data_IF_606250161645
#
_entry.id   IF_606250161645
#
_cell.length_a   1.000
_cell.length_b   1.000
_cell.length_c   1.000
_cell.angle_alpha   90.00
_cell.angle_beta   90.00
_cell.angle_gamma   90.00
#
_symmetry.space_group_name_H-M   'P 1'
#
loop_
_entity.id
_entity.type
_entity.pdbx_description
1 polymer ?
#
# COMPACT_ATOMS: atom_id res chain seq x y z
N UNK A 1 75.52 -28.82 50.79
CA UNK A 1 74.01 -28.95 50.02
C UNK A 1 73.28 -27.88 50.07
N UNK A 2 72.89 -27.14 49.42
CA UNK A 2 71.82 -25.71 49.14
C UNK A 2 70.41 -26.58 48.70
N UNK A 3 69.26 -26.22 49.92
CA UNK A 3 68.45 -26.75 49.54
C UNK A 3 67.56 -25.39 48.27
N UNK A 4 66.89 -25.74 47.49
CA UNK A 4 65.93 -25.29 46.89
C UNK A 4 64.84 -25.60 47.06
N UNK A 5 63.96 -23.90 47.43
CA UNK A 5 62.59 -23.80 47.13
C UNK A 5 61.56 -23.68 46.07
N UNK A 6 60.96 -24.94 45.97
CA UNK A 6 59.96 -24.46 44.76
C UNK A 6 59.18 -23.20 44.53
N UNK A 7 58.79 -22.62 43.74
CA UNK A 7 58.43 -21.50 43.50
C UNK A 7 56.80 -22.02 42.46
N UNK A 8 55.94 -21.65 43.39
CA UNK A 8 54.36 -22.17 43.13
C UNK A 8 53.92 -21.01 41.83
N UNK A 9 53.66 -21.24 40.52
CA UNK A 9 53.24 -20.85 39.84
C UNK A 9 51.72 -20.83 39.88
N UNK A 10 51.31 -19.49 40.04
CA UNK A 10 49.85 -19.23 40.47
C UNK A 10 49.36 -18.92 39.12
N UNK A 11 48.58 -19.86 38.50
CA UNK A 11 48.01 -19.39 36.69
C UNK A 11 46.89 -18.97 37.04
N UNK A 12 46.71 -17.51 36.85
CA UNK A 12 45.30 -16.20 36.81
C UNK A 12 44.47 -17.07 35.68
N UNK A 13 43.94 -17.76 35.73
CA UNK A 13 42.51 -18.10 34.46
C UNK A 13 42.04 -17.17 33.87
N UNK A 14 41.93 -16.20 32.98
CA UNK A 14 40.99 -14.67 32.90
C UNK A 14 39.93 -15.83 32.43
N UNK A 15 38.69 -15.43 32.98
CA UNK A 15 37.84 -15.84 32.42
C UNK A 15 37.15 -14.97 31.34
N UNK A 16 37.24 -14.77 30.14
CA UNK A 16 36.57 -13.64 28.95
C UNK A 16 35.29 -13.97 28.77
N UNK A 17 34.33 -13.18 29.45
CA UNK A 17 33.01 -13.53 29.23
C UNK A 17 32.62 -12.89 27.89
N UNK A 18 32.67 -14.03 26.97
CA UNK A 18 32.02 -13.36 25.32
C UNK A 18 30.54 -13.39 25.86
N UNK A 19 30.30 -12.07 25.82
CA UNK A 19 29.03 -11.44 25.55
C UNK A 19 27.96 -12.14 24.01
N UNK A 20 27.81 -13.15 24.24
CA UNK A 20 27.22 -13.50 23.03
C UNK A 20 25.62 -11.93 22.69
N UNK A 21 26.55 -11.29 21.68
CA UNK A 21 25.46 -10.60 21.19
C UNK A 21 24.05 -10.97 20.33
N UNK A 22 22.75 -10.96 20.79
CA UNK A 22 21.45 -11.33 20.55
C UNK A 22 21.45 -11.25 19.05
N UNK A 23 21.39 -12.73 18.25
CA UNK A 23 21.28 -12.54 16.87
C UNK A 23 19.89 -11.72 16.43
N UNK A 24 20.33 -10.95 15.47
CA UNK A 24 19.34 -9.82 14.94
C UNK A 24 18.39 -10.79 14.14
N UNK A 25 16.94 -10.49 14.01
CA UNK A 25 16.47 -11.56 13.54
C UNK A 25 16.21 -11.21 11.88
N UNK A 26 16.61 -11.97 11.04
CA UNK A 26 16.52 -11.39 9.36
C UNK A 26 14.97 -11.16 9.38
N UNK A 27 14.46 -10.25 8.67
CA UNK A 27 13.15 -9.90 7.93
C UNK A 27 13.37 -9.64 6.87
N UNK A 28 12.51 -10.50 5.83
CA UNK A 28 12.17 -10.07 4.56
C UNK A 28 11.28 -8.52 4.29
N UNK A 29 11.10 -8.09 3.84
CA UNK A 29 10.66 -6.71 3.71
C UNK A 29 10.20 -6.45 2.35
N UNK A 30 9.26 -7.04 1.40
CA UNK A 30 8.64 -7.15 -0.03
C UNK A 30 7.87 -5.69 -0.05
N UNK A 31 7.81 -5.04 -0.90
CA UNK A 31 7.65 -3.17 -1.86
C UNK A 31 6.79 -4.00 -2.97
N UNK A 32 6.53 -2.80 -3.33
CA UNK A 32 6.34 -2.54 -5.05
C UNK A 32 7.94 -3.40 -6.06
N UNK A 33 7.80 -3.23 -7.22
CA UNK A 33 8.09 -3.20 -8.68
C UNK A 33 9.52 -2.10 -8.39
N UNK A 34 10.32 -2.25 -8.73
CA UNK A 34 11.91 -1.16 -9.03
C UNK A 34 11.40 -0.58 -9.67
N UNK A 35 11.60 1.00 -9.59
CA UNK A 35 11.09 1.62 -10.39
C UNK A 35 9.69 2.34 -10.28
N UNK A 36 8.95 1.41 -9.18
CA UNK A 36 7.81 2.33 -8.50
C UNK A 36 7.98 3.15 -6.89
N UNK A 37 7.14 3.47 -6.43
CA UNK A 37 6.95 4.43 -5.23
C UNK A 37 7.50 3.59 -3.83
N UNK A 38 6.92 2.35 -4.34
CA UNK A 38 6.82 1.36 -2.78
C UNK A 38 8.35 0.74 -2.58
N UNK A 39 8.92 0.58 -3.40
CA UNK A 39 10.19 0.14 -2.87
C UNK A 39 12.05 1.37 -2.25
N UNK A 40 11.64 2.72 -2.83
CA UNK A 40 12.35 3.61 -2.39
C UNK A 40 11.73 3.80 -0.95
N UNK A 41 10.52 3.44 -0.46
CA UNK A 41 9.71 3.52 0.47
C UNK A 41 10.16 2.78 1.38
N UNK A 42 9.72 1.37 1.20
CA UNK A 42 10.36 0.39 1.92
C UNK A 42 12.17 0.98 2.11
N UNK A 43 12.80 0.85 1.63
CA UNK A 43 14.30 1.18 2.06
C UNK A 43 14.52 2.50 3.25
N UNK A 44 13.40 3.22 2.84
CA UNK A 44 13.37 4.34 3.60
C UNK A 44 13.17 3.86 5.26
N UNK A 45 11.71 3.21 4.72
CA UNK A 45 11.11 3.22 6.34
C UNK A 45 12.42 1.35 7.07
N UNK A 46 12.83 0.51 5.99
CA UNK A 46 13.81 -0.11 6.92
C UNK A 46 15.09 0.94 7.31
N UNK A 47 15.56 2.23 6.92
CA UNK A 47 16.84 2.72 7.45
C UNK A 47 16.79 3.06 8.76
N UNK A 48 15.18 3.53 9.00
CA UNK A 48 14.40 4.57 10.11
C UNK A 48 14.45 3.41 11.10
N UNK A 49 13.75 2.00 10.48
CA UNK A 49 13.69 1.03 11.77
C UNK A 49 14.88 0.22 12.26
N UNK A 50 16.30 0.03 11.45
CA UNK A 50 16.88 -0.49 11.56
C UNK A 50 18.09 0.58 12.83
N UNK A 51 17.71 1.72 12.61
CA UNK A 51 18.44 2.77 13.58
C UNK A 51 17.72 2.70 15.27
N UNK A 52 17.17 2.00 15.21
CA UNK A 52 16.31 2.25 16.75
C UNK A 52 15.64 0.66 17.60
N UNK A 53 15.33 -0.36 16.17
CA UNK A 53 15.45 -1.56 16.35
C UNK A 53 16.49 -2.14 16.06
N UNK A 54 17.34 -2.69 17.41
CA UNK A 54 18.37 -3.30 16.87
C UNK A 54 18.49 -4.69 16.47
N UNK A 55 17.38 -5.97 17.32
CA UNK A 55 17.02 -6.67 16.88
C UNK A 55 16.66 -7.69 15.75
N UNK A 56 16.59 -6.04 14.52
CA UNK A 56 16.04 -7.10 13.55
C UNK A 56 17.19 -6.65 12.26
N UNK A 57 17.52 -7.14 11.02
CA UNK A 57 17.95 -6.88 9.95
C UNK A 57 17.47 -7.20 8.67
N UNK A 58 16.65 -6.24 7.91
CA UNK A 58 15.46 -6.00 7.07
C UNK A 58 16.18 -6.30 5.76
N UNK A 59 15.94 -6.87 4.72
CA UNK A 59 16.09 -7.12 3.54
C UNK A 59 14.69 -6.55 2.53
N UNK A 60 15.28 -5.52 2.37
CA UNK A 60 14.03 -4.44 1.36
C UNK A 60 13.95 -5.62 0.32
N UNK A 61 13.15 -5.97 -1.16
CA UNK A 61 12.90 -6.85 -2.08
C UNK A 61 11.67 -6.66 -2.58
N UNK A 62 11.82 -6.42 -4.09
CA UNK A 62 10.62 -5.81 -5.51
C UNK A 62 9.52 -7.17 -4.76
N UNK A 63 8.26 -6.83 -5.18
CA UNK A 63 7.01 -7.43 -4.94
C UNK A 63 5.66 -6.85 -5.40
N UNK A 64 4.97 -7.32 -5.87
CA UNK A 64 3.58 -7.00 -6.28
C UNK A 64 2.54 -7.27 -4.72
N UNK A 65 1.06 -6.16 -4.69
CA UNK A 65 0.35 -6.43 -3.86
C UNK A 65 0.02 -7.62 -3.34
N UNK A 66 -0.92 -8.35 -4.44
CA UNK A 66 -1.18 -9.69 -3.78
C UNK A 66 -0.49 -11.14 -3.99
N UNK A 67 1.28 -11.07 -4.33
CA UNK A 67 1.86 -12.07 -4.18
C UNK A 67 2.61 -11.06 -2.85
N UNK A 68 2.42 -10.41 -2.03
CA UNK A 68 2.94 -9.83 -0.96
C UNK A 68 2.13 -10.65 -0.24
N UNK A 69 0.96 -10.33 0.04
CA UNK A 69 -0.32 -11.22 0.64
C UNK A 69 -0.10 -12.61 0.88
N UNK A 70 0.40 -13.22 0.08
CA UNK A 70 0.82 -14.94 -0.42
C UNK A 70 1.71 -15.22 0.12
N UNK A 71 2.68 -13.83 0.11
CA UNK A 71 4.48 -14.09 1.07
C UNK A 71 4.28 -14.50 2.19
N UNK A 72 3.45 -13.56 2.85
CA UNK A 72 2.91 -12.92 4.32
C UNK A 72 2.27 -14.39 4.73
N UNK A 73 1.62 -14.54 4.34
CA UNK A 73 0.62 -15.98 5.09
C UNK A 73 1.40 -17.20 4.62
N UNK A 74 2.65 -17.46 3.49
CA UNK A 74 3.04 -18.73 3.79
C UNK A 74 4.61 -18.53 4.67
N UNK A 75 4.71 -17.30 5.10
CA UNK A 75 6.35 -17.06 6.12
C UNK A 75 7.33 -16.95 5.43
N UNK A 76 7.00 -16.41 3.85
CA UNK A 76 8.22 -15.73 3.20
C UNK A 76 8.94 -14.52 3.38
N UNK A 77 7.74 -13.89 3.90
CA UNK A 77 8.28 -12.49 4.24
C UNK A 77 7.77 -11.76 6.04
N UNK A 78 7.97 -11.45 6.31
CA UNK A 78 7.59 -10.89 7.62
C UNK A 78 7.22 -9.59 7.72
N UNK A 79 7.73 -8.88 6.69
CA UNK A 79 6.96 -7.66 6.06
C UNK A 79 6.47 -7.21 5.18
N UNK A 80 5.91 -6.68 4.83
CA UNK A 80 5.31 -6.38 3.22
C UNK A 80 4.23 -5.03 3.02
N UNK A 81 4.26 -4.86 2.11
CA UNK A 81 3.65 -3.55 1.51
C UNK A 81 2.03 -4.25 0.48
N UNK A 82 1.48 -3.36 1.00
CA UNK A 82 -0.04 -3.97 0.30
C UNK A 82 -1.43 -2.85 0.32
N UNK A 83 -2.43 -2.88 -0.88
CA UNK A 83 -3.22 -2.82 -0.80
C UNK A 83 -4.43 -3.48 -0.01
N UNK A 84 -5.41 -2.47 0.63
CA UNK A 84 -6.18 -2.72 1.56
C UNK A 84 -7.11 -3.43 1.17
N UNK A 85 -7.46 -3.23 -0.58
CA UNK A 85 -8.68 -4.10 -1.06
C UNK A 85 -8.19 -5.28 -1.78
N UNK A 86 -6.86 -5.41 -2.17
CA UNK A 86 -6.22 -6.95 -1.94
C UNK A 86 -5.88 -7.82 -0.89
N UNK A 87 -5.57 -6.95 0.46
CA UNK A 87 -5.98 -7.85 1.70
C UNK A 87 -7.46 -8.60 2.04
N UNK A 88 -8.01 -7.32 2.60
CA UNK A 88 -9.63 -7.75 2.47
C UNK A 88 -10.05 -8.65 1.37
N UNK A 89 -9.74 -8.77 0.25
CA UNK A 89 -10.02 -9.73 -0.69
C UNK A 89 -9.51 -11.23 -0.01
N UNK A 90 -7.96 -11.06 -0.31
CA UNK A 90 -7.77 -12.30 0.50
C UNK A 90 -7.93 -13.14 2.27
N UNK A 91 -8.05 -12.23 2.99
CA UNK A 91 -8.92 -12.47 4.16
C UNK A 91 -10.44 -13.28 3.99
N UNK A 92 -11.27 -12.95 3.26
CA UNK A 92 -12.53 -13.19 2.89
C UNK A 92 -12.89 -14.39 1.96
N UNK A 93 -11.25 -14.65 1.00
CA UNK A 93 -11.02 -15.20 0.21
C UNK A 93 -11.57 -15.33 -0.71
N UNK A 94 -12.26 -14.06 -1.37
CA UNK A 94 -12.82 -13.92 -2.53
C UNK A 94 -11.97 -13.04 -3.83
N UNK A 95 -13.02 -12.81 -4.86
CA UNK A 95 -11.85 -12.02 -5.49
C UNK A 95 -11.32 -13.02 -6.84
N UNK A 96 -9.48 -12.07 -6.66
CA UNK A 96 -8.36 -12.97 -7.00
C UNK A 96 -7.90 -13.93 -5.71
N UNK A 97 -8.18 -14.12 -4.47
CA UNK A 97 -8.46 -15.40 -3.53
C UNK A 97 -9.74 -16.34 -3.63
N UNK A 98 -10.24 -16.63 -4.78
CA UNK A 98 -11.44 -17.33 -4.52
C UNK A 98 -11.32 -18.75 -3.72
N UNK A 99 -11.25 -19.23 -2.98
CA UNK A 99 -11.11 -20.67 -2.64
C UNK A 99 -9.74 -20.85 -1.92
N UNK A 100 -9.14 -19.75 -1.82
CA UNK A 100 -7.74 -19.06 -0.98
C UNK A 100 -7.66 -18.44 0.10
N UNK A 101 -8.55 -18.60 0.93
CA UNK A 101 -8.53 -17.31 2.00
C UNK A 101 -7.43 -17.60 2.83
N UNK A 102 -7.05 -16.49 3.14
CA UNK A 102 -5.36 -16.24 4.10
C UNK A 102 -5.96 -15.75 5.27
N UNK A 103 -5.72 -15.95 6.34
CA UNK A 103 -6.18 -16.48 7.79
C UNK A 103 -4.60 -15.98 8.63
N UNK A 104 -3.44 -15.51 8.18
CA UNK A 104 -2.43 -15.04 8.60
C UNK A 104 -2.06 -13.88 8.47
N UNK A 105 -2.50 -12.84 7.87
CA UNK A 105 -2.47 -11.63 8.03
C UNK A 105 -2.82 -10.31 8.54
N UNK A 106 -1.61 -9.84 9.05
CA UNK A 106 -2.55 -8.84 10.09
C UNK A 106 -1.91 -7.19 9.27
N UNK A 107 -2.16 -6.14 9.73
CA UNK A 107 -2.19 -4.60 9.53
C UNK A 107 -1.04 -4.12 10.33
N UNK A 108 -0.02 -3.55 10.17
CA UNK A 108 0.80 -2.96 11.12
C UNK A 108 0.51 -0.96 11.12
N UNK A 109 0.48 -0.51 9.78
CA UNK A 109 -0.22 0.85 9.64
C UNK A 109 -1.06 1.03 8.49
N UNK A 110 -1.54 1.50 8.57
CA UNK A 110 -1.79 2.58 7.52
C UNK A 110 -1.12 3.81 6.73
N UNK A 111 -1.19 3.50 5.59
CA UNK A 111 -0.26 4.64 4.78
C UNK A 111 -1.38 5.63 4.27
N UNK A 112 -0.73 6.22 2.82
CA UNK A 112 -1.51 6.94 2.13
C UNK A 112 -2.47 6.03 1.31
N UNK A 113 -3.33 6.90 1.02
CA UNK A 113 -4.86 6.45 -0.08
C UNK A 113 -3.90 6.70 -1.25
N UNK A 114 -4.63 5.39 -2.28
CA UNK A 114 -5.23 5.38 -3.61
C UNK A 114 -6.45 6.18 -3.72
N UNK A 115 -6.54 7.10 -4.12
CA UNK A 115 -8.16 7.62 -4.96
C UNK A 115 -8.26 7.37 -6.34
N UNK A 116 -9.35 6.82 -6.40
CA UNK A 116 -10.24 6.38 -8.07
C UNK A 116 -10.35 7.46 -8.59
N UNK A 117 -10.13 7.54 -10.04
CA UNK A 117 -10.18 8.52 -10.99
C UNK A 117 -10.45 8.14 -11.73
N UNK A 118 -11.56 7.85 -12.47
CA UNK A 118 -12.40 8.34 -13.53
C UNK A 118 -12.27 9.72 -14.54
N UNK A 119 -11.18 9.21 -15.39
CA UNK A 119 -11.11 10.62 -16.47
C UNK A 119 -11.44 9.82 -18.29
N UNK A 120 -12.19 11.56 -18.75
CA UNK A 120 -12.75 11.01 -19.92
C UNK A 120 -12.06 12.35 -20.58
N UNK A 121 -12.22 12.33 -21.90
CA UNK A 121 -11.97 13.86 -23.16
C UNK A 121 -13.08 14.12 -23.51
N UNK A 122 -13.81 13.64 -23.56
CA UNK A 122 -14.94 13.35 -24.46
C UNK A 122 -16.31 14.11 -22.80
N UNK A 123 -16.14 15.70 -22.85
CA UNK A 123 -16.79 16.37 -22.20
C UNK A 123 -18.00 16.32 -22.21
N UNK A 124 -18.94 15.68 -22.97
CA UNK A 124 -20.54 15.36 -22.46
C UNK A 124 -20.82 14.20 -22.05
N UNK A 125 -19.13 13.69 -21.58
CA UNK A 125 -19.59 12.39 -20.16
C UNK A 125 -19.98 12.93 -18.74
N UNK A 126 -20.86 12.40 -18.20
CA UNK A 126 -21.25 12.53 -17.11
C UNK A 126 -20.88 11.54 -15.54
N UNK A 127 -21.00 10.60 -15.60
CA UNK A 127 -20.42 9.70 -14.90
C UNK A 127 -19.68 8.11 -15.66
N UNK A 128 -19.06 7.56 -14.96
CA UNK A 128 -18.79 5.85 -15.42
C UNK A 128 -19.34 5.32 -16.58
N UNK A 129 -20.92 5.50 -15.86
CA UNK A 129 -21.96 4.18 -17.03
C UNK A 129 -21.64 5.02 -18.17
N UNK A 130 -21.50 6.46 -19.08
CA UNK A 130 -21.02 6.81 -20.13
C UNK A 130 -20.07 5.97 -21.03
N UNK A 131 -19.21 5.18 -20.46
CA UNK A 131 -18.31 4.37 -21.26
C UNK A 131 -18.89 3.33 -22.03
N UNK A 132 -19.87 3.31 -21.77
CA UNK A 132 -21.41 1.99 -22.67
C UNK A 132 -21.20 2.03 -23.93
N UNK A 133 -20.59 1.66 -24.72
CA UNK A 133 -20.34 2.03 -26.07
C UNK A 133 -18.90 2.37 -26.79
N UNK A 134 -18.01 2.52 -26.09
CA UNK A 134 -17.12 4.11 -25.98
C UNK A 134 -16.08 3.13 -25.71
N UNK A 135 -14.03 3.50 -26.12
CA UNK A 135 -13.35 2.84 -26.07
C UNK A 135 -12.55 3.15 -24.59
N UNK A 136 -12.12 2.09 -24.01
CA UNK A 136 -10.99 2.49 -23.06
C UNK A 136 -10.06 1.92 -22.50
N UNK A 137 -8.92 2.68 -22.06
CA UNK A 137 -7.79 2.08 -21.08
C UNK A 137 -7.98 1.67 -19.83
N UNK A 138 -7.08 0.87 -19.52
CA UNK A 138 -7.25 0.03 -18.29
C UNK A 138 -5.88 -0.52 -18.07
N UNK A 139 -5.57 -0.64 -16.69
CA UNK A 139 -4.27 -1.75 -16.69
C UNK A 139 -4.41 -2.64 -16.61
N UNK A 140 -3.12 -3.77 -16.72
CA UNK A 140 -3.04 -5.03 -17.02
C UNK A 140 -3.88 -6.00 -16.25
N UNK A 141 -4.70 -6.76 -16.65
CA UNK A 141 -5.33 -7.80 -15.56
C UNK A 141 -4.09 -8.44 -14.78
N UNK A 142 -4.87 -8.71 -13.56
CA UNK A 142 -4.11 -9.15 -12.12
C UNK A 142 -3.74 -7.72 -11.23
N UNK A 143 -3.81 -6.52 -11.73
CA UNK A 143 -3.79 -5.30 -10.96
C UNK A 143 -4.80 -4.98 -10.35
N UNK A 144 -4.39 -4.42 -9.35
CA UNK A 144 -5.45 -3.89 -8.41
C UNK A 144 -6.23 -2.63 -8.90
N UNK A 145 -5.39 -1.79 -9.81
CA UNK A 145 -5.97 -0.74 -10.70
C UNK A 145 -7.21 -1.76 -11.94
N UNK A 146 -6.82 -2.09 -12.24
CA UNK A 146 -7.66 -3.01 -13.34
C UNK A 146 -9.25 -3.78 -12.54
N UNK A 147 -8.61 -4.18 -11.33
CA UNK A 147 -9.75 -4.92 -10.94
C UNK A 147 -10.45 -3.62 -10.27
N UNK A 148 -10.24 -2.71 -9.35
CA UNK A 148 -11.05 -1.38 -9.67
C UNK A 148 -11.91 -0.51 -10.13
N UNK A 149 -11.13 -0.50 -11.61
CA UNK A 149 -11.58 -0.27 -12.91
C UNK A 149 -12.99 -0.95 -12.92
N UNK A 150 -12.50 -2.31 -13.29
CA UNK A 150 -14.03 -3.08 -14.00
C UNK A 150 -15.25 -3.51 -12.59
N UNK A 151 -15.03 -2.87 -10.89
CA UNK A 151 -15.90 -2.82 -10.46
C UNK A 151 -16.38 -1.60 -10.11
N UNK A 152 -15.52 -0.38 -10.50
CA UNK A 152 -16.14 0.88 -10.84
C UNK A 152 -17.54 1.03 -11.80
N UNK A 153 -16.79 0.48 -12.69
CA UNK A 153 -18.21 -0.05 -13.71
C UNK A 153 -19.14 -0.34 -13.94
N UNK A 154 -19.01 -1.84 -13.05
CA UNK A 154 -20.20 -2.93 -12.52
C UNK A 154 -20.67 -2.23 -12.00
N UNK A 155 -20.65 -1.47 -11.38
CA UNK A 155 -21.45 -0.54 -10.10
C UNK A 155 -22.19 0.63 -11.01
N UNK A 156 -22.33 0.78 -12.06
CA UNK A 156 -22.75 1.68 -13.17
C UNK A 156 -23.48 1.11 -13.60
N UNK A 157 -23.85 -0.46 -13.69
CA UNK A 157 -24.43 -1.14 -14.95
C UNK A 157 -23.34 -1.73 -15.80
N UNK A 158 -22.28 -1.15 -16.31
CA UNK A 158 -21.44 -1.09 -17.45
C UNK A 158 -20.63 -2.43 -17.32
N UNK A 159 -19.92 -3.57 -18.25
CA UNK A 159 -19.06 -4.12 -18.24
C UNK A 159 -17.65 -4.10 -19.07
N UNK A 160 -17.06 -4.84 -19.44
CA UNK A 160 -16.01 -4.58 -20.33
C UNK A 160 -15.98 -5.04 -21.54
N UNK A 161 -17.74 -6.02 -21.97
CA UNK A 161 -18.50 -6.61 -22.72
C UNK A 161 -19.26 -4.84 -23.44
N UNK A 162 -19.77 -4.50 -22.71
CA UNK A 162 -20.21 -2.94 -23.52
C UNK A 162 -19.84 -1.94 -23.94
N UNK A 163 -18.34 -2.55 -23.84
CA UNK A 163 -17.06 -1.15 -24.36
C UNK A 163 -17.05 -1.64 -25.79
N UNK A 164 -16.98 -0.51 -26.81
CA UNK A 164 -16.55 -1.16 -28.07
C UNK A 164 -15.34 -1.27 -28.34
N UNK A 165 -13.90 -0.99 -27.19
CA UNK A 165 -12.96 -1.46 -27.13
C UNK A 165 -12.08 -1.59 -25.57
N UNK A 166 -11.99 -2.49 -24.65
CA UNK A 166 -10.99 -2.31 -23.83
C UNK A 166 -9.27 -2.67 -24.00
N UNK A 167 -8.52 -1.36 -23.55
CA UNK A 167 -6.95 -1.30 -23.87
C UNK A 167 -5.91 -2.01 -22.86
N UNK A 168 -5.69 -3.24 -22.50
CA UNK A 168 -4.77 -3.25 -21.25
C UNK A 168 -3.20 -3.04 -21.47
N UNK A 169 -3.25 -1.44 -20.83
CA UNK A 169 -1.51 -1.08 -21.02
C UNK A 169 -1.40 -0.49 -19.57
N UNK A 170 0.11 -0.01 -19.44
CA UNK A 170 0.51 1.07 -18.55
C UNK A 170 -0.09 1.93 -18.32
N UNK A 171 0.02 3.17 -17.46
CA UNK A 171 -0.22 4.35 -16.98
C UNK A 171 0.30 5.23 -18.05
N UNK A 172 1.30 5.27 -18.53
CA UNK A 172 1.82 6.22 -19.43
C UNK A 172 1.16 6.13 -20.61
N UNK A 173 1.16 4.53 -21.05
CA UNK A 173 0.46 4.23 -22.28
C UNK A 173 -1.02 4.44 -22.65
N UNK A 174 -1.51 4.72 -21.31
CA UNK A 174 -3.51 5.10 -21.76
C UNK A 174 -2.86 6.47 -22.19
N UNK A 175 -2.60 7.20 -21.32
CA UNK A 175 -2.37 8.57 -21.50
C UNK A 175 -2.03 8.61 -22.71
N UNK A 176 -0.92 8.12 -23.37
CA UNK A 176 -1.13 8.58 -25.32
C UNK A 176 -1.76 8.02 -25.80
N UNK A 177 -2.91 6.94 -25.23
CA UNK A 177 -3.77 6.45 -25.84
C UNK A 177 -4.58 7.56 -25.91
N UNK A 178 -4.93 8.25 -24.94
CA UNK A 178 -6.04 9.37 -24.39
C UNK A 178 -5.25 10.87 -25.10
N UNK A 179 -4.45 11.29 -25.55
CA UNK A 179 -3.89 12.26 -25.99
C UNK A 179 -3.78 12.10 -27.74
N UNK A 180 -3.86 10.69 -28.38
CA UNK A 180 -3.91 10.50 -29.79
C UNK A 180 -5.55 10.08 -29.83
N UNK A 181 -6.25 10.25 -29.34
CA UNK A 181 -7.75 9.90 -29.59
C UNK A 181 -8.22 8.32 -30.00
N UNK A 182 -7.48 7.71 -29.31
CA UNK A 182 -7.53 6.07 -29.24
C UNK A 182 -8.83 5.49 -28.67
N UNK A 183 -8.56 6.62 -27.26
CA UNK A 183 -9.53 5.87 -26.17
C UNK A 183 -10.45 7.31 -25.76
N UNK A 184 -11.29 6.80 -25.01
CA UNK A 184 -12.09 8.40 -24.47
C UNK A 184 -11.84 8.38 -23.24
N UNK A 185 -10.89 7.38 -22.20
CA UNK A 185 -10.53 7.54 -20.92
C UNK A 185 -10.18 6.40 -20.64
N UNK A 186 -10.11 6.57 -19.06
CA UNK A 186 -9.30 5.69 -18.62
C UNK A 186 -9.85 5.69 -16.75
N UNK A 187 -9.88 4.93 -16.19
CA UNK A 187 -10.08 4.50 -14.57
C UNK A 187 -8.88 4.48 -13.70
N UNK A 188 -8.21 5.09 -13.02
CA UNK A 188 -6.74 4.93 -12.43
C UNK A 188 -7.25 4.89 -10.95
N UNK A 189 -6.25 4.11 -10.20
CA UNK A 189 -6.29 4.24 -8.59
C UNK A 189 -4.54 4.97 -8.25
N UNK A 190 -4.67 6.18 -7.63
CA UNK A 190 -3.58 7.12 -8.36
C UNK A 190 -3.55 7.88 -6.87
N UNK A 191 -2.73 8.66 -6.44
CA UNK A 191 -2.95 9.98 -5.85
C UNK A 191 -3.24 11.27 -6.36
N UNK A 192 -3.76 12.16 -5.74
CA UNK A 192 -4.12 13.30 -6.39
C UNK A 192 -3.03 14.32 -5.80
N UNK A 193 -2.71 15.25 -6.91
CA UNK A 193 -3.05 15.22 -7.76
C UNK A 193 -1.88 14.05 -9.03
N UNK A 194 -2.39 13.56 -9.75
CA UNK A 194 -1.65 12.33 -10.67
C UNK A 194 -0.81 13.37 -11.55
N UNK A 195 0.41 12.46 -11.97
CA UNK A 195 1.06 13.86 -13.05
C UNK A 195 0.96 13.12 -14.40
N UNK A 196 0.06 11.97 -14.70
CA UNK A 196 -0.31 11.10 -15.65
C UNK A 196 -1.33 11.98 -16.14
N UNK A 197 -2.58 12.26 -15.76
CA UNK A 197 -3.72 13.35 -15.63
C UNK A 197 -3.22 14.67 -15.83
N UNK A 198 -2.62 15.57 -15.10
CA UNK A 198 -1.29 16.57 -15.93
C UNK A 198 -0.93 16.80 -16.97
N UNK A 199 -0.13 15.64 -17.64
CA UNK A 199 0.33 15.27 -19.01
C UNK A 199 -0.58 15.47 -19.54
N UNK A 200 -1.68 14.53 -19.87
CA UNK A 200 -3.08 14.82 -20.73
C UNK A 200 -3.82 16.10 -20.70
N UNK A 201 -3.95 16.48 -19.38
CA UNK A 201 -4.40 18.25 -19.39
C UNK A 201 -3.77 19.13 -19.91
N UNK A 202 -2.18 18.82 -20.10
CA UNK A 202 -1.84 19.95 -21.15
C UNK A 202 -1.78 19.92 -22.48
N UNK A 203 -2.36 18.79 -23.06
CA UNK A 203 -2.99 18.94 -24.53
C UNK A 203 -4.21 18.48 -24.79
N UNK A 204 -5.09 18.50 -23.81
CA UNK A 204 -6.68 17.74 -24.37
C UNK A 204 -7.25 18.31 -23.47
N UNK A 205 -8.54 18.61 -23.45
CA UNK A 205 -9.54 18.96 -22.64
C UNK A 205 -9.85 17.44 -22.06
N UNK A 206 -9.81 17.45 -20.37
CA UNK A 206 -10.52 16.27 -19.81
C UNK A 206 -11.20 16.60 -18.49
N UNK A 207 -11.32 15.46 -18.07
CA UNK A 207 -12.46 16.22 -17.11
C UNK A 207 -12.41 14.43 -16.34
N UNK A 208 -12.36 14.85 -14.90
CA UNK A 208 -12.99 13.72 -14.13
C UNK A 208 -14.43 13.39 -13.62
N UNK A 209 -15.14 12.43 -13.97
CA UNK A 209 -15.81 11.66 -13.83
C UNK A 209 -16.52 11.20 -12.59
N UNK A 210 -17.55 11.89 -11.64
CA UNK A 210 -17.86 11.35 -10.35
C UNK A 210 -18.26 9.88 -10.43
N UNK A 211 -17.80 9.71 -9.33
CA UNK A 211 -18.53 7.90 -8.81
C UNK A 211 -19.16 8.56 -7.06
N UNK A 212 -20.72 8.58 -7.21
CA UNK A 212 -21.71 9.39 -6.32
C UNK A 212 -21.44 7.84 -4.91
N UNK A 213 -21.93 8.47 -3.87
CA UNK A 213 -21.99 7.92 -2.78
C UNK A 213 -22.37 6.37 -2.96
N UNK A 214 -23.39 6.16 -3.85
CA UNK A 214 -24.33 5.33 -3.81
C UNK A 214 -23.62 4.00 -4.22
N UNK A 215 -22.67 4.21 -5.40
CA UNK A 215 -21.49 3.72 -6.22
C UNK A 215 -20.64 3.20 -5.47
N UNK A 216 -20.39 4.31 -4.46
CA UNK A 216 -19.34 3.99 -3.59
C UNK A 216 -19.32 2.66 -2.18
N UNK A 217 -21.15 2.73 -2.20
CA UNK A 217 -21.33 1.92 -1.15
C UNK A 217 -21.47 0.39 -1.68
N UNK A 218 -21.67 0.43 -2.83
CA UNK A 218 -21.50 -0.83 -3.41
C UNK A 218 -20.11 -1.57 -3.84
N UNK A 219 -19.34 -0.88 -3.84
CA UNK A 219 -17.93 -0.85 -3.77
C UNK A 219 -17.49 -1.10 -2.77
N UNK A 220 -17.66 -0.48 -1.69
CA UNK A 220 -17.75 -1.09 0.10
C UNK A 220 -18.43 -2.19 0.67
N UNK A 221 -19.41 -2.70 -0.10
CA UNK A 221 -20.09 -3.60 0.27
C UNK A 221 -19.34 -5.17 -0.38
N UNK A 222 -18.99 -5.02 -1.64
CA UNK A 222 -18.23 -6.06 -1.60
C UNK A 222 -16.75 -6.22 -1.86
N UNK A 223 -16.43 -5.37 -0.99
CA UNK A 223 -15.00 -4.72 -0.28
C UNK A 223 -14.78 -3.91 0.39
N UNK A 224 -14.54 -4.15 1.89
CA UNK A 224 -14.50 -3.15 2.91
C UNK A 224 -13.28 -2.43 3.07
N UNK A 225 -12.26 -2.87 2.30
CA UNK A 225 -11.06 -1.91 1.72
C UNK A 225 -11.73 -0.29 1.17
N UNK A 226 -12.60 -0.12 0.24
CA UNK A 226 -13.02 0.79 -0.12
C UNK A 226 -13.53 1.85 0.63
N UNK A 227 -13.10 3.26 0.53
CA UNK A 227 -14.10 3.98 1.45
C UNK A 227 -14.38 5.35 0.31
N UNK A 228 -15.80 6.09 0.97
CA UNK A 228 -15.48 7.60 0.30
C UNK A 228 -14.65 8.39 -0.13
N UNK A 229 -14.34 8.91 -0.95
CA UNK A 229 -13.52 10.29 -0.65
C UNK A 229 -13.94 11.38 -1.61
N UNK A 230 -13.45 12.72 -1.53
CA UNK A 230 -13.74 13.57 -2.17
C UNK A 230 -12.47 14.47 -2.81
N UNK A 231 -12.10 14.50 -4.39
CA UNK A 231 -11.44 15.48 -4.52
C UNK A 231 -11.52 16.60 -4.43
N UNK A 232 -10.88 17.15 -3.57
CA UNK A 232 -11.57 18.82 -3.74
C UNK A 232 -10.71 19.68 -4.79
N UNK A 233 -11.97 20.64 -5.32
CA UNK A 233 -11.86 21.45 -6.15
C UNK A 233 -10.67 22.11 -6.03
N UNK A 234 -9.71 22.35 -7.83
CA UNK A 234 -8.36 23.13 -7.35
C UNK A 234 -7.35 21.87 -7.27
N UNK A 235 -7.76 20.81 -7.21
CA UNK A 235 -6.91 19.42 -7.33
C UNK A 235 -6.19 19.76 -8.54
N UNK A 236 -6.84 20.24 -9.89
CA UNK A 236 -6.37 19.59 -11.05
C UNK A 236 -6.67 21.37 -11.34
N UNK A 237 -5.67 22.07 -12.48
CA UNK A 237 -5.96 23.34 -13.08
C UNK A 237 -7.65 23.02 -13.90
N UNK A 238 -7.93 22.03 -14.14
CA UNK A 238 -9.45 21.59 -15.37
C UNK A 238 -10.79 21.74 -14.22
N UNK A 239 -10.54 21.50 -12.60
CA UNK A 239 -11.16 21.18 -11.89
C UNK A 239 -11.41 22.37 -11.20
N UNK A 240 -13.15 22.86 -11.01
CA UNK A 240 -13.09 23.81 -10.56
C UNK A 240 -14.47 23.35 -9.08
N UNK A 241 -14.68 22.05 -8.79
CA UNK A 241 -15.97 21.89 -8.37
C UNK A 241 -15.17 20.48 -7.54
N UNK A 242 -15.53 20.14 -6.37
CA UNK A 242 -15.32 18.72 -5.68
C UNK A 242 -16.12 17.75 -6.35
N UNK A 243 -15.13 16.81 -6.67
CA UNK A 243 -15.31 15.15 -7.67
C UNK A 243 -15.66 14.16 -6.46
N UNK A 244 -16.88 13.76 -5.69
CA UNK A 244 -16.81 12.24 -5.80
C UNK A 244 -16.38 11.35 -5.77
N UNK A 245 -15.75 10.58 -4.91
CA UNK A 245 -15.51 9.23 -5.84
C UNK A 245 -15.04 8.12 -4.46
N UNK A 246 -14.23 6.99 -5.05
CA UNK A 246 -13.59 6.11 -4.06
C UNK A 246 -11.91 6.39 -3.69
N UNK A 247 -11.78 5.94 -2.14
CA UNK A 247 -10.71 5.69 -2.21
C UNK A 247 -10.16 4.32 -1.89
N UNK A 248 -9.03 4.00 -1.38
CA UNK A 248 -8.35 2.67 -0.40
C UNK A 248 -7.17 2.83 0.14
N UNK A 249 -6.91 2.13 1.11
CA UNK A 249 -5.59 2.29 1.81
C UNK A 249 -4.45 1.58 1.24
N UNK A 250 -3.36 2.43 1.13
CA UNK A 250 -2.24 1.52 1.41
C UNK A 250 -1.50 1.17 2.76
N UNK A 251 -0.87 -0.22 2.74
CA UNK A 251 -0.40 -0.64 4.28
C UNK A 251 0.64 -1.30 4.16
N UNK A 252 1.11 -1.48 5.59
CA UNK A 252 2.04 -2.25 6.21
C UNK A 252 1.28 -3.67 6.72
N UNK A 253 2.29 -4.49 6.14
CA UNK A 253 1.33 -5.69 6.51
C UNK A 253 2.14 -6.88 7.45
N UNK A 254 1.90 -7.54 7.99
CA UNK A 254 2.83 -8.60 8.82
C UNK A 254 2.33 -10.35 8.99
N UNK A 255 2.48 -11.05 9.39
CA UNK A 255 1.71 -12.14 9.74
C UNK A 255 1.01 -12.01 10.86
N UNK A 256 0.46 -12.29 11.47
CA UNK A 256 -0.84 -12.16 12.82
C UNK A 256 0.03 -12.79 13.96
N UNK A 257 0.80 -13.96 13.78
CA UNK A 257 1.71 -14.52 14.48
C UNK A 257 3.21 -14.42 14.87
N UNK A 258 3.33 -12.88 14.31
CA UNK A 258 4.73 -12.51 14.19
C UNK A 258 5.06 -11.99 16.00
N UNK A 259 5.75 -12.04 16.40
CA UNK A 259 6.52 -11.50 17.90
C UNK A 259 5.58 -10.28 17.92
N UNK A 260 5.55 -10.17 18.94
CA UNK A 260 4.33 -8.83 19.59
C UNK A 260 5.27 -8.01 19.66
N UNK A 261 6.22 -7.76 20.35
CA UNK A 261 7.32 -6.78 20.97
C UNK A 261 7.76 -6.48 19.80
N UNK A 262 8.64 -7.08 18.99
CA UNK A 262 8.69 -6.90 17.73
C UNK A 262 8.12 -6.35 17.18
N UNK A 263 6.71 -6.46 16.67
CA UNK A 263 5.73 -5.52 15.88
C UNK A 263 5.68 -4.59 16.52
N UNK A 264 5.29 -4.15 17.97
CA UNK A 264 5.21 -3.45 18.59
C UNK A 264 6.30 -1.79 18.30
N UNK A 265 7.52 -2.35 18.77
CA UNK A 265 8.82 -1.63 18.44
C UNK A 265 8.75 -1.56 16.81
N UNK A 266 9.01 -1.90 15.78
CA UNK A 266 8.41 -1.51 14.27
C UNK A 266 7.75 -0.55 14.07
N UNK A 267 5.97 -0.80 14.94
CA UNK A 267 5.26 0.19 14.81
C UNK A 267 5.42 1.69 15.19
N UNK A 268 5.83 1.48 16.58
CA UNK A 268 6.48 2.87 17.42
C UNK A 268 7.53 3.34 16.43
N UNK A 269 8.47 2.77 15.85
CA UNK A 269 9.62 3.67 14.85
C UNK A 269 9.67 4.25 13.77
N UNK A 270 8.58 3.43 13.13
CA UNK A 270 7.59 3.92 11.97
C UNK A 270 6.88 5.51 12.17
N UNK A 271 6.27 5.32 13.46
CA UNK A 271 5.49 6.44 13.51
C UNK A 271 5.78 7.63 14.11
N UNK A 272 7.05 7.49 14.40
CA UNK A 272 8.01 8.47 15.08
C UNK A 272 8.72 9.44 14.08
N UNK A 273 9.17 8.35 13.27
CA UNK A 273 10.25 8.47 11.98
C UNK A 273 9.22 8.44 10.95
N UNK A 274 8.23 8.52 10.81
CA UNK A 274 7.52 9.12 9.77
C UNK A 274 7.51 10.30 8.98
N UNK A 275 7.64 11.57 9.10
CA UNK A 275 8.26 12.83 9.03
C UNK A 275 9.92 12.11 8.08
N UNK A 276 10.60 11.83 8.74
CA UNK A 276 11.62 11.37 7.97
C UNK A 276 11.53 10.80 6.81
N UNK A 277 11.17 9.42 6.93
CA UNK A 277 10.35 8.49 5.87
C UNK A 277 9.41 9.70 4.85
N UNK A 278 9.00 10.24 5.23
CA UNK A 278 8.45 10.93 4.20
C UNK A 278 8.97 12.27 2.95
N UNK A 279 10.46 12.04 3.56
CA UNK A 279 10.94 13.12 2.84
C UNK A 279 11.18 13.09 1.07
N UNK A 280 11.65 11.73 1.07
CA UNK A 280 11.37 11.15 -1.05
C UNK A 280 10.45 10.75 -1.42
N UNK A 281 9.66 10.66 -0.40
CA UNK A 281 8.04 9.99 -0.60
C UNK A 281 6.88 10.87 -0.34
N UNK A 282 6.53 12.03 -1.53
CA UNK A 282 5.46 12.95 -1.03
C UNK A 282 4.09 12.69 -0.67
N UNK A 283 3.88 11.32 -1.19
CA UNK A 283 2.65 10.64 -0.43
C UNK A 283 3.10 10.72 1.07
N UNK A 284 3.47 10.07 2.07
CA UNK A 284 3.96 10.10 3.23
C UNK A 284 3.76 11.65 4.16
N UNK A 285 3.76 12.71 3.24
CA UNK A 285 3.82 13.78 4.16
C UNK A 285 2.73 13.96 4.77
N UNK A 286 1.61 13.51 5.24
CA UNK A 286 0.42 13.99 5.80
C UNK A 286 0.31 12.69 6.54
N UNK A 287 0.61 11.52 6.48
CA UNK A 287 0.63 10.50 7.03
C UNK A 287 1.03 10.19 8.63
N UNK A 288 0.56 10.42 9.31
CA UNK A 288 1.15 11.29 11.26
C UNK A 288 0.44 9.38 11.84
N UNK A 289 0.49 9.20 13.00
CA UNK A 289 0.31 8.27 13.71
C UNK A 289 -1.32 7.83 13.88
N UNK A 290 -2.54 9.07 13.60
CA UNK A 290 -3.64 8.83 13.76
C UNK A 290 -4.14 8.00 12.30
N UNK A 291 -3.85 8.53 10.78
CA UNK A 291 -3.71 7.82 9.90
C UNK A 291 -3.23 6.59 10.28
N UNK A 292 -2.11 6.10 10.64
CA UNK A 292 -1.91 4.90 11.03
C UNK A 292 -2.45 4.04 11.30
N UNK A 293 -3.52 4.39 12.67
CA UNK A 293 -4.17 3.72 13.08
C UNK A 293 -5.38 3.54 12.67
N UNK A 294 -5.76 4.04 11.63
CA UNK A 294 -7.48 4.19 10.63
C UNK A 294 -7.70 2.65 10.37
N UNK A 295 -8.69 2.42 10.85
CA UNK A 295 -9.04 1.02 10.59
C UNK A 295 -9.65 1.01 8.64
N UNK A 296 -9.13 0.08 7.70
CA UNK A 296 -9.12 -0.45 6.53
C UNK A 296 -9.58 -1.56 6.10
N UNK A 297 -10.52 -2.59 7.01
CA UNK A 297 -10.75 -3.61 6.85
C UNK A 297 -9.75 -4.89 7.07
N UNK A 298 -8.52 -4.58 7.61
CA UNK A 298 -7.82 -5.76 8.07
C UNK A 298 -7.18 -5.20 9.48
N UNK A 299 -7.42 -7.14 10.37
CA UNK A 299 -7.45 -6.79 11.15
C UNK A 299 -6.12 -5.96 11.47
N UNK A 300 -5.37 -5.32 12.84
CA UNK A 300 -4.73 -4.83 13.34
C UNK A 300 -3.67 -6.17 13.92
N UNK A 301 -2.30 -6.34 14.02
CA UNK A 301 -1.13 -7.32 14.47
C UNK A 301 -1.72 -6.64 15.91
N UNK A 302 -1.21 -7.71 17.20
CA UNK A 302 -1.29 -7.27 18.32
C UNK A 302 -0.41 -6.28 18.89
N UNK A 303 0.81 -6.42 18.43
CA UNK A 303 2.11 -5.22 18.80
C UNK A 303 1.56 -3.77 18.05
N UNK A 304 0.96 -3.81 16.96
CA UNK A 304 0.69 -2.61 16.45
C UNK A 304 -0.57 -2.20 16.98
N UNK A 305 -1.33 -2.93 17.59
CA UNK A 305 -2.64 -2.47 18.51
C UNK A 305 -2.67 -1.96 19.58
N UNK A 306 -1.59 -2.64 20.29
CA UNK A 306 -0.60 -2.04 21.73
C UNK A 306 -0.30 -0.58 21.62
N UNK A 307 0.61 -0.27 20.78
CA UNK A 307 1.34 0.79 20.43
C UNK A 307 0.10 1.61 20.37
N UNK A 308 -0.64 1.88 19.26
CA UNK A 308 -2.03 2.35 19.19
C UNK A 308 -2.99 3.18 20.57
N UNK A 309 -3.24 1.86 20.89
CA UNK A 309 -4.37 2.04 22.50
C UNK A 309 -3.45 2.64 23.67
N UNK A 310 -1.99 2.50 23.79
CA UNK A 310 -1.04 3.05 24.55
C UNK A 310 -1.17 5.13 24.34
N UNK A 311 -1.08 5.00 22.76
CA UNK A 311 -0.90 6.53 22.65
C UNK A 311 -2.11 7.17 22.20
N UNK A 312 -3.43 6.13 22.70
CA UNK A 312 -5.28 6.88 22.69
C UNK A 312 -5.65 7.10 21.46
N UNK A 313 -5.08 6.73 19.79
CA UNK A 313 -5.46 6.42 18.66
C UNK A 313 -6.43 5.55 18.22
N UNK A 314 -6.94 4.51 19.44
CA UNK A 314 -7.12 3.62 18.77
C UNK A 314 -8.22 3.37 20.62
N UNK A 315 -9.53 2.47 20.72
CA UNK A 315 -10.20 2.40 21.72
C UNK A 315 -9.44 0.87 22.55
#
# INVERSE_FOLDING_TARGET
MKQMKPFALAAITLAATVGVAPAQESMVFLTGSQGGTWFPMGAAMKSEIEKVVDSVSIQVRPGASLANVVAIENGRAQLALGSSISTVDAINGVGSFEGQKVENVCNIAKLYQFIVQAVAVDMEMKTPADFGGRAMSVNPRGNASEVTARMVLESFGVTYDDLSKVNFASMSDQANMMKDGQVDGFIQTTTVPAGVIMDIAASSDVKLLPIPEENVAQLTEKNAGFRPYVIPAGSYPFQDEDVPTAAFGTHIMTACDQDEETIYEITKALAESMPKVAVPIAALKQVGPEQMAEDIGVPLHAGAERYYREQRLID
#
